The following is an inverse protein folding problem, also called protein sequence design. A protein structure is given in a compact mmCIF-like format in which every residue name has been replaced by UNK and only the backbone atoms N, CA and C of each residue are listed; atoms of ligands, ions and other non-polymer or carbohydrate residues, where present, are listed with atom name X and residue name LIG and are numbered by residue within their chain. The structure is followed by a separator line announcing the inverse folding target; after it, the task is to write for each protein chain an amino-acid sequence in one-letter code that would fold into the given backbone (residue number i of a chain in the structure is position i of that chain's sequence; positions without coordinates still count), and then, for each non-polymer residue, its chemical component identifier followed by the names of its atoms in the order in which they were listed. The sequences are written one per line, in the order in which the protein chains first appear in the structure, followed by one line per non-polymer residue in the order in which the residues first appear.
data_IF_377338105592
#
_entry.id   IF_377338105592
#
_cell.length_a   1.000
_cell.length_b   1.000
_cell.length_c   1.000
_cell.angle_alpha   90.00
_cell.angle_beta   90.00
_cell.angle_gamma   90.00
#
_symmetry.space_group_name_H-M   'P 1'
#
loop_
_entity.id
_entity.type
_entity.pdbx_description
1 polymer ?
#
# COMPACT_ATOMS: atom_id res chain seq x y z
N UNK A 1 5.50 7.27 -22.18
CA UNK A 1 5.68 8.63 -21.82
C UNK A 1 7.14 8.48 -20.97
N UNK A 2 8.05 8.87 -21.25
CA UNK A 2 9.20 8.85 -20.76
C UNK A 2 9.25 10.20 -19.94
N UNK A 3 10.02 10.22 -18.85
CA UNK A 3 10.07 11.43 -18.11
C UNK A 3 11.52 11.47 -18.10
N UNK A 4 11.86 13.15 -19.03
CA UNK A 4 13.23 13.58 -18.98
C UNK A 4 13.58 14.17 -17.30
N UNK A 5 14.84 13.92 -17.36
CA UNK A 5 15.60 14.68 -15.68
C UNK A 5 16.12 15.76 -16.07
N UNK A 6 16.11 16.67 -17.66
CA UNK A 6 16.98 17.90 -17.99
C UNK A 6 15.88 18.90 -17.13
N UNK A 7 16.26 19.50 -16.17
CA UNK A 7 15.32 20.39 -15.73
C UNK A 7 16.17 21.48 -15.97
N UNK A 8 15.90 23.05 -16.14
CA UNK A 8 16.85 24.45 -16.36
C UNK A 8 16.12 24.72 -15.08
N UNK A 9 17.08 25.30 -14.38
CA UNK A 9 16.86 26.59 -13.61
C UNK A 9 16.64 28.19 -14.21
N UNK A 10 15.75 28.68 -13.93
CA UNK A 10 15.36 30.00 -14.06
C UNK A 10 15.12 30.66 -12.91
N UNK A 11 15.18 32.39 -12.49
CA UNK A 11 14.60 32.76 -12.11
C UNK A 11 13.44 32.92 -11.69
N UNK A 12 12.49 32.05 -10.56
CA UNK A 12 11.31 31.96 -10.34
C UNK A 12 10.65 30.28 -10.41
N UNK A 13 11.64 29.61 -10.74
CA UNK A 13 11.51 27.95 -10.85
C UNK A 13 12.42 27.13 -11.70
N UNK A 14 11.89 25.79 -12.08
CA UNK A 14 12.63 25.24 -13.12
C UNK A 14 11.45 24.98 -14.21
N UNK A 15 12.10 24.48 -15.22
CA UNK A 15 11.38 24.45 -16.47
C UNK A 15 12.07 23.01 -17.39
N UNK A 16 11.48 22.07 -18.15
CA UNK A 16 11.51 20.97 -18.63
C UNK A 16 11.81 21.68 -19.80
N UNK A 17 13.13 21.15 -20.58
CA UNK A 17 12.95 21.46 -22.42
C UNK A 17 11.85 20.39 -22.79
N UNK A 18 11.47 20.14 -22.11
CA UNK A 18 10.45 18.58 -22.80
C UNK A 18 8.79 19.17 -23.13
N UNK A 19 7.89 19.58 -23.95
CA UNK A 19 6.59 19.50 -23.90
C UNK A 19 6.16 18.67 -23.17
N UNK A 20 5.42 18.74 -22.69
CA UNK A 20 4.40 17.57 -21.39
C UNK A 20 2.76 17.97 -21.57
N UNK A 21 2.52 17.66 -22.59
CA UNK A 21 0.60 17.71 -22.50
C UNK A 21 -0.08 17.35 -22.23
N UNK A 22 -0.50 18.37 -21.08
CA UNK A 22 -1.32 18.01 -19.89
C UNK A 22 -2.67 17.87 -19.62
N UNK A 23 -3.15 18.50 -20.91
CA UNK A 23 -4.62 19.14 -21.60
C UNK A 23 -5.15 20.48 -20.23
N UNK A 24 -3.85 20.87 -19.50
CA UNK A 24 -4.71 22.05 -19.17
C UNK A 24 -3.31 22.80 -18.36
N UNK A 25 -3.67 24.40 -19.01
CA UNK A 25 -2.78 25.45 -18.07
C UNK A 25 -2.11 25.37 -16.76
N UNK A 26 -2.17 24.25 -16.45
CA UNK A 26 -1.62 24.32 -15.19
C UNK A 26 -0.18 23.39 -14.94
N UNK A 27 -0.13 23.63 -13.41
CA UNK A 27 1.75 22.94 -13.42
C UNK A 27 1.60 21.49 -13.47
N UNK A 28 2.43 21.13 -14.15
CA UNK A 28 2.64 19.83 -14.35
C UNK A 28 2.99 18.88 -12.99
N UNK A 29 3.48 19.67 -12.16
CA UNK A 29 4.03 19.24 -11.26
C UNK A 29 3.82 19.58 -9.70
N UNK A 30 3.42 19.21 -8.60
CA UNK A 30 3.15 19.98 -7.10
C UNK A 30 4.24 20.94 -6.95
N UNK A 31 4.68 21.67 -6.38
CA UNK A 31 5.80 22.39 -5.18
C UNK A 31 6.58 21.67 -4.41
N UNK A 32 7.89 21.04 -4.75
CA UNK A 32 9.10 20.83 -3.65
C UNK A 32 8.68 21.44 -2.55
N UNK A 33 7.80 21.23 -1.38
CA UNK A 33 7.97 22.07 -0.57
C UNK A 33 6.43 21.93 0.80
N UNK A 34 5.89 21.44 -0.10
CA UNK A 34 4.36 21.07 0.49
C UNK A 34 4.24 20.14 1.27
N UNK A 35 4.26 19.56 2.44
CA UNK A 35 3.51 18.76 3.57
C UNK A 35 2.86 17.94 2.27
N UNK A 36 2.68 16.38 2.66
CA UNK A 36 2.21 15.46 1.67
C UNK A 36 0.54 15.89 1.57
N UNK A 37 0.50 15.92 0.53
CA UNK A 37 -1.28 16.71 0.23
C UNK A 37 -1.97 15.75 0.67
N UNK A 38 -3.09 15.54 1.64
CA UNK A 38 -3.48 14.55 1.97
C UNK A 38 -4.57 14.01 0.70
N UNK A 39 -4.66 12.70 1.20
CA UNK A 39 -5.20 12.13 -0.69
C UNK A 39 -6.29 12.75 -0.54
N UNK A 40 -6.80 13.29 -1.56
CA UNK A 40 -8.10 14.10 -2.04
C UNK A 40 -9.44 13.71 -1.77
N UNK A 41 -9.79 12.95 -1.39
CA UNK A 41 -10.85 11.71 -1.18
C UNK A 41 -11.71 11.33 0.19
N UNK A 42 -11.48 12.23 1.13
CA UNK A 42 -11.82 12.08 2.43
C UNK A 42 -11.18 11.15 3.10
N UNK A 43 -12.20 10.72 4.62
CA UNK A 43 -11.97 8.90 4.75
C UNK A 43 -12.69 8.16 4.06
N UNK A 44 -11.90 6.92 3.94
CA UNK A 44 -12.55 5.60 3.34
C UNK A 44 -13.90 5.11 4.07
N UNK A 45 -14.75 4.28 3.25
CA UNK A 45 -15.45 3.66 4.52
C UNK A 45 -15.10 3.04 5.84
N UNK A 46 -15.46 3.21 6.48
CA UNK A 46 -14.81 2.67 8.06
C UNK A 46 -13.21 2.84 8.36
N UNK A 47 -12.55 3.91 7.84
CA UNK A 47 -11.20 4.45 8.32
C UNK A 47 -10.95 6.21 8.83
N UNK A 48 -10.04 6.02 9.64
CA UNK A 48 -9.26 7.37 9.80
C UNK A 48 -8.70 7.25 8.58
N UNK A 49 -7.86 9.36 8.38
CA UNK A 49 -7.21 9.61 7.75
C UNK A 49 -6.06 9.13 7.12
N UNK A 50 -5.25 8.24 8.51
CA UNK A 50 -4.29 7.81 8.31
C UNK A 50 -4.53 6.48 7.91
N UNK A 51 -5.50 5.52 7.71
CA UNK A 51 -5.68 4.04 7.35
C UNK A 51 -6.09 4.47 5.92
N UNK A 52 -6.94 5.62 5.83
CA UNK A 52 -7.43 5.55 3.92
C UNK A 52 -6.26 5.99 3.02
N UNK A 53 -5.02 6.74 3.64
CA UNK A 53 -3.82 7.10 2.89
C UNK A 53 -3.53 5.76 2.77
N UNK A 54 -2.70 4.66 3.72
CA UNK A 54 -2.08 3.46 3.69
C UNK A 54 -3.63 2.48 2.82
N UNK A 55 -4.30 2.42 2.99
CA UNK A 55 -5.44 1.94 1.98
C UNK A 55 -5.35 2.50 0.26
N UNK A 56 -5.29 3.77 0.22
CA UNK A 56 -4.92 3.84 -1.18
C UNK A 56 -3.82 3.69 -1.97
N UNK A 57 -2.57 3.70 -0.72
CA UNK A 57 -1.44 2.96 -1.16
C UNK A 57 -1.38 2.11 -1.32
N UNK A 58 -2.17 0.82 -0.87
CA UNK A 58 -2.34 -0.61 -1.69
C UNK A 58 -3.39 -0.91 -2.61
N UNK A 59 -4.04 0.73 -2.90
CA UNK A 59 -5.01 0.44 -3.98
C UNK A 59 -3.87 0.81 -5.42
N UNK A 60 -3.38 1.64 -5.40
CA UNK A 60 -2.10 1.94 -6.03
C UNK A 60 -1.36 1.06 -6.37
N UNK A 61 -0.67 0.46 -5.11
CA UNK A 61 0.12 -0.79 -5.78
C UNK A 61 -0.82 -1.67 -6.46
N UNK A 62 -1.71 -1.96 -6.55
CA UNK A 62 -2.54 -2.76 -7.21
C UNK A 62 -2.82 -2.66 -8.58
N UNK A 63 -3.10 -1.56 -8.96
CA UNK A 63 -2.72 -1.21 -9.92
C UNK A 63 -1.25 -1.66 -11.06
N UNK A 64 -0.41 -0.70 -10.46
CA UNK A 64 0.88 -1.15 -10.27
C UNK A 64 1.06 -2.42 -10.75
N UNK A 65 0.52 -3.51 -10.03
CA UNK A 65 0.64 -5.15 -9.85
C UNK A 65 -0.18 -5.96 -10.85
N UNK A 66 -0.87 -5.36 -11.25
CA UNK A 66 -1.95 -5.94 -12.24
C UNK A 66 -2.57 -6.50 -11.68
N UNK A 67 -3.19 -6.57 -10.66
CA UNK A 67 -3.99 -7.71 -9.55
C UNK A 67 -5.62 -7.04 -9.75
N UNK A 68 -5.83 -5.84 -10.29
CA UNK A 68 -7.17 -5.76 -10.45
C UNK A 68 -8.08 -5.29 -8.82
N UNK A 69 -8.76 -4.53 -9.11
CA UNK A 69 -9.99 -4.43 -7.87
C UNK A 69 -10.10 -5.36 -7.11
N UNK A 70 -10.28 -6.73 -7.53
CA UNK A 70 -10.26 -8.03 -6.48
C UNK A 70 -8.89 -7.93 -5.95
N UNK A 71 -7.78 -7.99 -6.65
CA UNK A 71 -7.02 -7.98 -6.00
C UNK A 71 -6.14 -6.76 -4.55
N UNK A 72 -6.88 -5.87 -5.05
CA UNK A 72 -6.55 -5.08 -3.65
C UNK A 72 -8.25 -4.91 -2.92
N UNK A 73 -8.72 -5.79 -2.81
CA UNK A 73 -9.46 -6.04 -2.35
C UNK A 73 -9.32 -7.55 -1.34
N UNK A 74 -8.23 -8.01 -1.76
CA UNK A 74 -7.88 -9.13 -0.97
C UNK A 74 -6.79 -8.62 -0.29
N UNK A 75 -5.82 -7.63 -0.64
CA UNK A 75 -5.23 -7.07 0.13
C UNK A 75 -5.47 -5.88 1.22
N UNK A 76 -6.84 -4.78 0.68
CA UNK A 76 -7.40 -4.12 1.66
C UNK A 76 -7.85 -5.19 3.15
N UNK A 77 -8.27 -6.34 2.71
CA UNK A 77 -9.08 -7.55 3.87
C UNK A 77 -7.96 -8.27 4.57
N UNK A 78 -6.69 -8.58 3.82
CA UNK A 78 -5.43 -8.85 4.50
C UNK A 78 -5.25 -7.26 5.95
N UNK A 79 -4.92 -6.61 5.10
CA UNK A 79 -4.10 -5.51 6.07
C UNK A 79 -5.37 -4.91 7.19
N UNK A 80 -6.68 -5.02 6.64
CA UNK A 80 -7.66 -4.71 7.90
C UNK A 80 -7.40 -5.94 8.82
N UNK A 81 -7.15 -7.81 9.01
CA UNK A 81 -6.96 -7.91 9.64
C UNK A 81 -5.93 -8.73 10.40
N UNK A 82 -4.48 -8.12 9.71
CA UNK A 82 -3.30 -8.25 10.39
C UNK A 82 -2.86 -7.10 11.40
N UNK A 83 -3.77 -5.81 10.95
CA UNK A 83 -2.96 -4.68 11.51
C UNK A 83 -3.78 -3.30 11.64
N UNK A 84 -5.38 -3.79 11.57
CA UNK A 84 -6.48 -2.95 11.12
C UNK A 84 -5.75 -1.75 9.97
N UNK A 85 -5.06 -1.83 9.10
CA UNK A 85 -4.42 -0.97 8.15
C UNK A 85 -3.45 -0.20 8.85
N UNK A 86 -2.61 -0.23 10.14
CA UNK A 86 -1.34 0.47 10.36
C UNK A 86 -0.12 0.04 10.92
N UNK A 87 1.09 0.11 10.44
CA UNK A 87 2.35 0.30 10.49
C UNK A 87 2.77 -0.08 12.01
N UNK A 88 2.71 -1.08 11.30
CA UNK A 88 3.93 -1.62 13.14
C UNK A 88 5.52 -1.78 12.97
N UNK A 89 6.13 -1.71 13.58
CA UNK A 89 7.50 -1.80 13.92
C UNK A 89 7.52 -2.98 14.99
N UNK A 90 8.56 -3.64 15.09
CA UNK A 90 8.67 -4.98 16.41
C UNK A 90 10.17 -4.80 17.22
N UNK A 91 10.02 -4.69 18.06
CA UNK A 91 11.47 -4.28 18.86
C UNK A 91 12.42 -5.45 18.58
N UNK A 92 11.77 -6.47 18.12
CA UNK A 92 12.61 -8.11 17.88
C UNK A 92 13.39 -7.88 16.63
N UNK A 93 13.09 -6.91 15.73
CA UNK A 93 13.38 -6.45 14.41
C UNK A 93 14.54 -5.38 13.59
N UNK A 94 15.71 -5.79 14.04
CA UNK A 94 17.09 -4.49 14.38
C UNK A 94 16.47 -3.26 13.11
N UNK A 95 16.44 -2.20 13.84
CA UNK A 95 16.01 -0.98 12.79
C UNK A 95 14.48 -0.37 12.77
N UNK A 96 13.97 -1.56 13.10
CA UNK A 96 12.18 -1.35 12.42
C UNK A 96 11.47 -0.19 13.14
N UNK A 97 11.68 -0.16 14.61
CA UNK A 97 10.93 1.03 15.40
C UNK A 97 12.43 2.38 14.90
N UNK A 98 13.38 2.44 14.27
CA UNK A 98 13.36 3.43 13.70
C UNK A 98 13.26 3.85 12.66
N UNK A 99 12.09 3.39 11.78
CA UNK A 99 11.43 3.66 10.54
C UNK A 99 10.23 4.66 10.98
N UNK A 100 9.36 5.01 10.32
CA UNK A 100 8.02 5.46 10.90
C UNK A 100 6.98 4.64 10.88
N UNK A 101 6.57 4.83 11.71
CA UNK A 101 5.34 3.44 12.46
C UNK A 101 3.96 4.25 13.26
N UNK A 102 3.10 3.52 12.90
CA UNK A 102 2.10 3.70 14.15
C UNK A 102 1.73 3.34 15.38
N UNK A 103 2.58 2.16 15.61
CA UNK A 103 2.38 1.12 16.42
C UNK A 103 3.46 0.11 17.09
N UNK A 104 3.55 -0.32 18.02
CA UNK A 104 4.77 -1.13 18.34
C UNK A 104 4.10 -2.77 18.29
N UNK A 105 4.71 -3.58 17.81
CA UNK A 105 4.70 -5.00 18.10
C UNK A 105 5.41 -6.08 18.49
N UNK A 106 5.11 -7.11 18.47
CA UNK A 106 6.23 -8.38 19.42
C UNK A 106 5.89 -9.50 18.74
N UNK A 107 4.93 -9.80 17.88
CA UNK A 107 4.80 -11.46 17.31
C UNK A 107 5.79 -11.28 16.32
N UNK A 108 6.27 -12.85 16.67
CA UNK A 108 7.81 -12.88 15.60
C UNK A 108 8.95 -11.95 15.84
N UNK A 109 9.04 -12.11 14.05
CA UNK A 109 9.17 -10.85 13.23
C UNK A 109 8.64 -10.49 12.69
N UNK A 110 6.85 -10.14 13.04
CA UNK A 110 6.23 -9.63 12.15
C UNK A 110 6.40 -7.87 12.00
N UNK A 111 6.40 -7.56 10.92
CA UNK A 111 6.76 -5.95 10.88
C UNK A 111 5.75 -5.42 9.75
N UNK A 112 5.44 -3.87 9.91
CA UNK A 112 4.12 -3.74 8.38
C UNK A 112 2.81 -3.58 8.77
N UNK A 113 2.16 -3.02 7.54
CA UNK A 113 0.91 -2.89 7.22
C UNK A 113 0.32 -4.67 7.56
N UNK A 114 1.04 -5.18 6.92
CA UNK A 114 0.95 -6.91 6.53
C UNK A 114 1.20 -7.99 7.41
N UNK A 115 2.01 -7.41 8.37
CA UNK A 115 2.31 -8.06 9.15
C UNK A 115 3.49 -9.05 9.05
N UNK A 116 3.93 -8.61 7.82
CA UNK A 116 5.18 -9.98 7.19
C UNK A 116 6.59 -9.66 7.84
N UNK A 117 6.94 -10.90 8.22
CA UNK A 117 7.79 -11.23 8.79
C UNK A 117 9.31 -10.88 8.22
N UNK A 118 9.99 -10.06 8.57
CA UNK A 118 11.50 -10.07 8.25
C UNK A 118 12.35 -10.52 8.75
N UNK A 119 13.39 -11.47 8.22
CA UNK A 119 13.63 -10.94 7.03
C UNK A 119 12.88 -12.16 5.40
N UNK A 120 12.37 -12.87 6.06
CA UNK A 120 11.54 -14.09 5.07
C UNK A 120 10.33 -13.19 3.97
N UNK A 121 9.96 -11.89 4.34
CA UNK A 121 9.20 -11.21 2.95
C UNK A 121 10.28 -10.47 2.48
N UNK A 122 11.18 -10.01 2.74
CA UNK A 122 11.83 -8.78 2.87
C UNK A 122 12.74 -8.14 4.14
N UNK A 123 13.78 -7.18 3.42
CA UNK A 123 14.32 -6.38 4.95
C UNK A 123 12.99 -5.71 5.73
N UNK A 124 13.82 -5.48 6.33
CA UNK A 124 12.44 -4.61 7.62
C UNK A 124 12.07 -2.78 6.81
N UNK A 125 13.07 -2.82 6.09
CA UNK A 125 12.55 -1.42 5.10
C UNK A 125 11.29 -1.52 4.05
N UNK A 126 11.52 -2.56 3.54
CA UNK A 126 10.33 -3.28 2.60
C UNK A 126 9.69 -3.43 3.38
N UNK A 127 9.28 -4.50 4.29
CA UNK A 127 8.34 -4.82 5.02
C UNK A 127 7.34 -3.65 5.55
N UNK A 128 8.37 -2.95 6.30
CA UNK A 128 7.34 -1.40 7.00
C UNK A 128 7.01 -0.11 6.03
N UNK A 129 7.87 -0.12 4.89
CA UNK A 129 6.82 0.78 3.36
C UNK A 129 5.54 0.68 3.09
N UNK A 130 4.47 0.88 2.91
CA UNK A 130 3.53 0.28 2.88
C UNK A 130 3.56 -0.09 1.32
N UNK A 131 4.00 0.82 0.46
CA UNK A 131 3.94 0.46 -0.94
C UNK A 131 5.04 -0.85 -1.42
N UNK A 132 6.17 -0.94 -0.81
CA UNK A 132 6.93 -1.86 -0.39
C UNK A 132 5.87 -3.43 -0.36
N UNK A 133 5.66 -3.17 0.63
CA UNK A 133 5.05 -4.29 1.93
C UNK A 133 3.79 -4.91 1.17
N UNK A 134 3.26 -4.12 0.24
CA UNK A 134 1.87 -4.44 -0.78
C UNK A 134 2.25 -5.01 -2.06
N UNK A 135 3.65 -4.65 -2.78
CA UNK A 135 4.66 -5.09 -3.56
C UNK A 135 4.42 -6.70 -3.40
N UNK A 136 5.52 -6.49 -2.07
CA UNK A 136 5.57 -8.36 -1.75
C UNK A 136 4.47 -9.12 -1.39
N UNK A 137 3.16 -8.64 -0.89
CA UNK A 137 2.12 -9.35 -1.05
C UNK A 137 1.30 -9.78 -2.21
N UNK A 138 1.38 -8.73 -3.45
CA UNK A 138 0.88 -8.64 -4.50
C UNK A 138 1.90 -9.79 -5.29
N UNK A 139 3.31 -10.07 -5.03
CA UNK A 139 4.36 -11.03 -5.37
C UNK A 139 4.00 -12.24 -5.36
N UNK A 140 3.67 -12.58 -3.97
CA UNK A 140 3.21 -13.78 -3.33
C UNK A 140 1.17 -14.21 -3.76
N UNK A 141 0.60 -12.90 -3.94
CA UNK A 141 -0.66 -13.02 -4.08
C UNK A 141 -0.79 -14.29 -5.75
N UNK A 142 0.25 -12.93 -6.38
CA UNK A 142 0.29 -13.62 -8.31
C UNK A 142 0.70 -15.09 -8.17
N UNK A 143 1.75 -15.43 -7.20
CA UNK A 143 1.81 -17.01 -7.20
C UNK A 143 0.85 -17.89 -6.72
N UNK A 144 -0.26 -17.45 -6.05
CA UNK A 144 -1.31 -18.47 -5.66
C UNK A 144 -1.80 -19.05 -7.44
N UNK A 145 -2.42 -20.29 -7.35
CA UNK A 145 -2.92 -20.66 -8.72
C UNK A 145 -4.34 -20.32 -8.51
N UNK A 146 -4.78 -19.77 -9.31
CA UNK A 146 -6.43 -19.75 -9.27
C UNK A 146 -6.83 -18.83 -8.42
N UNK A 147 -5.89 -17.85 -7.85
CA UNK A 147 -6.28 -16.88 -6.93
C UNK A 147 -7.72 -15.76 -7.52
N UNK A 148 -7.46 -15.72 -8.42
CA UNK A 148 -8.60 -14.53 -9.07
C UNK A 148 -10.10 -14.93 -8.81
N UNK A 149 -10.23 -16.18 -8.99
CA UNK A 149 -11.36 -17.45 -9.27
C UNK A 149 -11.83 -17.34 -7.47
N UNK A 150 -10.64 -17.56 -6.74
CA UNK A 150 -11.10 -17.70 -4.92
C UNK A 150 -11.68 -16.84 -4.20
N UNK A 151 -12.74 -16.65 -3.36
CA UNK A 151 -13.08 -15.75 -2.67
C UNK A 151 -11.93 -15.13 -1.48
N UNK A 152 -12.62 -13.67 -1.46
CA UNK A 152 -11.73 -12.63 -0.92
C UNK A 152 -10.20 -13.30 -0.17
N UNK A 153 -11.39 -14.01 1.35
CA UNK A 153 -10.56 -14.35 2.25
C UNK A 153 -9.83 -15.74 1.42
N UNK A 154 -10.32 -16.58 0.92
CA UNK A 154 -9.69 -17.95 0.75
C UNK A 154 -8.16 -17.27 0.46
N UNK A 155 -8.28 -16.81 -0.66
CA UNK A 155 -6.69 -15.59 -1.49
C UNK A 155 -6.15 -15.31 -0.42
N UNK A 156 -6.49 -13.99 0.46
CA UNK A 156 -5.56 -13.31 1.46
C UNK A 156 -5.05 -14.81 2.23
N UNK A 157 -6.17 -15.89 2.86
CA UNK A 157 -5.17 -16.93 3.48
C UNK A 157 -4.52 -17.95 2.94
N UNK A 158 -4.27 -17.79 1.58
CA UNK A 158 -3.42 -18.73 0.80
C UNK A 158 -1.51 -17.73 0.62
N UNK A 159 -2.27 -16.76 0.83
CA UNK A 159 -1.18 -15.81 1.13
C UNK A 159 -0.30 -15.41 2.58
N UNK A 160 -1.26 -15.34 3.44
CA UNK A 160 -0.27 -15.26 4.68
C UNK A 160 -0.36 -16.51 5.85
N UNK A 161 -0.83 -17.53 4.81
CA UNK A 161 -1.17 -19.02 5.67
C UNK A 161 -1.00 -19.09 7.60
N UNK A 162 -2.23 -18.00 7.62
CA UNK A 162 -2.69 -17.72 9.13
C UNK A 162 -3.51 -19.26 9.91
N UNK A 163 -2.90 -19.13 11.09
CA UNK A 163 -3.98 -20.12 12.02
C UNK A 163 -5.57 -20.17 11.84
N UNK A 164 -6.07 -18.93 11.51
CA UNK A 164 -7.43 -18.35 11.26
C UNK A 164 -8.19 -18.07 10.18
N UNK A 165 -8.19 -19.11 9.73
CA UNK A 165 -8.74 -18.78 7.53
C UNK A 165 -10.00 -17.83 7.52
N UNK A 166 -10.89 -17.84 8.67
CA UNK A 166 -12.15 -16.98 8.50
C UNK A 166 -11.78 -15.73 9.09
N UNK A 167 -10.59 -15.27 9.19
CA UNK A 167 -10.85 -13.68 9.87
C UNK A 167 -10.83 -12.86 8.63
N UNK A 168 -10.15 -13.37 7.41
CA UNK A 168 -10.52 -12.86 6.06
C UNK A 168 -11.68 -12.33 5.34
N UNK A 169 -12.69 -13.46 5.37
CA UNK A 169 -13.51 -12.99 4.77
C UNK A 169 -14.54 -12.51 6.26
N UNK A 170 -14.45 -12.13 6.74
CA UNK A 170 -15.24 -11.27 7.52
C UNK A 170 -15.17 -9.89 7.07
N UNK A 171 -14.19 -9.79 6.69
CA UNK A 171 -13.33 -8.48 6.17
C UNK A 171 -13.72 -8.18 4.65
N UNK A 172 -14.23 -9.38 3.99
CA UNK A 172 -13.98 -9.08 2.25
C UNK A 172 -15.30 -7.82 1.83
N UNK A 173 -16.61 -7.87 2.53
CA UNK A 173 -17.51 -6.76 1.99
C UNK A 173 -16.90 -5.43 2.19
N UNK A 174 -16.35 -5.08 3.82
CA UNK A 174 -15.29 -4.01 3.64
C UNK A 174 -14.58 -3.45 2.35
N UNK A 175 -13.49 -4.50 2.44
CA UNK A 175 -12.33 -4.32 1.45
C UNK A 175 -12.93 -4.04 0.36
N UNK A 176 -13.92 -4.64 -0.21
CA UNK A 176 -14.42 -4.31 -1.51
C UNK A 176 -15.10 -2.92 -1.66
N UNK A 177 -16.00 -1.93 -0.30
CA UNK A 177 -16.19 -0.61 -0.60
C UNK A 177 -15.17 -0.02 -0.06
N UNK A 178 -13.82 -0.24 0.17
CA UNK A 178 -12.97 0.27 0.85
C UNK A 178 -12.26 0.49 -1.08
N UNK A 179 -11.68 -0.73 -1.79
CA UNK A 179 -11.48 -0.20 -2.82
C UNK A 179 -12.22 0.26 -3.95
N UNK A 180 -13.29 0.05 -3.85
CA UNK A 180 -14.42 1.09 -5.29
C UNK A 180 -13.95 2.74 -4.68
N UNK A 181 -13.76 2.84 -3.79
CA UNK A 181 -13.43 4.47 -3.49
C UNK A 181 -11.68 4.67 -3.66
N UNK A 182 -11.25 3.49 -3.98
CA UNK A 182 -9.51 4.22 -3.66
C UNK A 182 -9.10 3.31 -5.23
N UNK A 183 -9.25 2.58 -5.66
CA UNK A 183 -8.98 2.24 -6.90
C UNK A 183 -9.69 2.34 -8.30
#
# INVERSE_FOLDING_TARGET
FGTSNVWDHVPGGYVTDTYVYTGTDGRAAPACGGTPKPPSGGNLPGLNARQSGYARTIAKAAHTHGVGARGCAVAIATALVESNIAVYCNYKVPGSCKLRHDAVGSDHLSVGIFQQQSPMWGTAKQCMDPTSSAGLFYKALKGVKGWSRMSIGTAAQRVQRSAFPDRYATRANQAVKICGKAY
#
